data_IF_432109144403
#
_entry.id   IF_432109144403
#
_cell.length_a   1.000
_cell.length_b   1.000
_cell.length_c   1.000
_cell.angle_alpha   90.00
_cell.angle_beta   90.00
_cell.angle_gamma   90.00
#
_symmetry.space_group_name_H-M   'P 1'
#
loop_
_entity.id
_entity.type
_entity.pdbx_description
1 polymer ?
#
# COMPACT_ATOMS: atom_id res chain seq x y z
N UNK A 1 -32.18 -38.20 -57.90
CA UNK A 1 -33.13 -37.76 -58.74
C UNK A 1 -34.65 -37.80 -57.80
N UNK A 2 -34.98 -37.40 -56.88
CA UNK A 2 -36.69 -37.25 -56.07
C UNK A 2 -36.57 -36.21 -55.38
N UNK A 3 -37.39 -35.37 -55.51
CA UNK A 3 -38.17 -34.58 -54.35
C UNK A 3 -39.26 -34.91 -53.76
N UNK A 4 -39.21 -34.70 -52.53
CA UNK A 4 -40.49 -35.00 -51.86
C UNK A 4 -40.31 -33.94 -50.55
N UNK A 5 -41.85 -33.66 -50.64
CA UNK A 5 -42.51 -32.22 -50.12
C UNK A 5 -42.10 -32.79 -48.80
N UNK A 6 -42.25 -31.28 -47.56
CA UNK A 6 -42.84 -31.62 -46.16
C UNK A 6 -42.73 -30.12 -45.82
N UNK A 7 -44.07 -28.82 -45.28
CA UNK A 7 -44.01 -27.84 -44.74
C UNK A 7 -44.25 -28.24 -43.02
N UNK A 8 -44.43 -27.44 -42.30
CA UNK A 8 -44.24 -26.28 -41.67
C UNK A 8 -44.12 -26.21 -40.40
N UNK A 9 -43.26 -25.29 -39.56
CA UNK A 9 -43.62 -24.89 -38.30
C UNK A 9 -42.35 -25.35 -36.87
N UNK A 10 -41.66 -23.88 -36.48
CA UNK A 10 -40.98 -23.45 -35.84
C UNK A 10 -40.77 -22.24 -35.25
N UNK A 11 -41.17 -21.08 -34.59
CA UNK A 11 -40.70 -20.15 -34.64
C UNK A 11 -39.68 -20.35 -33.15
N UNK A 12 -38.48 -20.02 -33.48
CA UNK A 12 -37.82 -19.06 -32.10
C UNK A 12 -36.78 -18.27 -32.60
N UNK A 13 -36.90 -16.80 -32.51
CA UNK A 13 -36.07 -15.62 -32.18
C UNK A 13 -36.98 -14.95 -31.87
N UNK A 14 -37.07 -14.16 -30.14
CA UNK A 14 -37.19 -13.52 -29.61
C UNK A 14 -35.97 -12.19 -29.35
N UNK A 15 -36.72 -11.29 -30.63
CA UNK A 15 -35.98 -10.15 -30.36
C UNK A 15 -36.43 -9.43 -29.30
N UNK A 16 -35.75 -9.01 -28.26
CA UNK A 16 -36.40 -8.16 -26.87
C UNK A 16 -35.32 -6.45 -27.94
N UNK A 17 -36.18 -5.84 -27.56
CA UNK A 17 -35.45 -4.33 -27.67
C UNK A 17 -34.49 -3.88 -26.77
N UNK A 18 -33.21 -3.28 -27.56
CA UNK A 18 -32.56 -2.64 -26.20
C UNK A 18 -33.13 -0.88 -25.89
N UNK A 19 -33.85 -0.87 -24.85
CA UNK A 19 -34.21 0.24 -24.57
C UNK A 19 -33.52 0.65 -23.11
N UNK A 20 -32.82 1.78 -22.88
CA UNK A 20 -32.23 3.04 -21.57
C UNK A 20 -31.66 2.15 -20.38
N UNK A 21 -30.67 2.03 -20.48
CA UNK A 21 -30.02 1.82 -19.47
C UNK A 21 -29.08 3.17 -18.69
N UNK A 22 -29.72 4.49 -18.73
CA UNK A 22 -29.26 5.70 -18.51
C UNK A 22 -27.71 5.19 -17.36
N UNK A 23 -26.70 5.32 -17.56
CA UNK A 23 -25.55 5.56 -16.64
C UNK A 23 -26.26 6.52 -15.75
N UNK A 24 -26.71 6.73 -14.92
CA UNK A 24 -26.19 7.55 -13.96
C UNK A 24 -24.58 7.65 -13.46
N UNK A 25 -24.09 8.37 -13.78
CA UNK A 25 -22.93 8.49 -12.81
C UNK A 25 -23.61 9.08 -11.26
N UNK A 26 -23.21 7.97 -10.22
CA UNK A 26 -23.14 7.94 -9.15
C UNK A 26 -21.94 9.36 -8.69
N UNK A 27 -22.36 10.48 -8.58
CA UNK A 27 -21.36 11.91 -8.05
C UNK A 27 -20.86 11.04 -6.21
N UNK A 28 -19.62 10.30 -6.59
CA UNK A 28 -18.75 9.50 -5.30
C UNK A 28 -18.78 11.13 -4.77
N UNK A 29 -19.38 11.40 -3.90
CA UNK A 29 -18.65 12.49 -2.95
C UNK A 29 -16.96 12.44 -2.97
N UNK A 30 -16.29 13.58 -3.49
CA UNK A 30 -15.10 13.26 -3.07
C UNK A 30 -14.92 13.48 -1.49
N UNK A 31 -13.60 12.72 -0.98
CA UNK A 31 -13.28 12.50 0.70
C UNK A 31 -13.23 13.80 0.86
N UNK A 32 -14.06 14.02 1.92
CA UNK A 32 -13.28 15.68 2.55
C UNK A 32 -12.25 15.35 2.61
N UNK A 33 -11.30 16.42 2.47
CA UNK A 33 -9.68 16.29 3.37
C UNK A 33 -9.79 16.17 4.37
N UNK A 34 -8.99 15.25 5.11
CA UNK A 34 -9.22 15.37 6.62
C UNK A 34 -8.40 16.65 7.32
N UNK A 35 -9.04 16.94 8.33
CA UNK A 35 -8.91 17.84 8.82
C UNK A 35 -7.70 18.02 9.32
N UNK A 36 -6.81 18.61 8.96
CA UNK A 36 -5.17 18.62 9.30
C UNK A 36 -5.33 18.62 10.29
N UNK A 37 -4.71 17.60 11.30
CA UNK A 37 -4.57 17.30 12.67
C UNK A 37 -3.81 18.36 13.38
N UNK A 38 -4.58 18.95 14.60
CA UNK A 38 -3.86 20.31 15.36
C UNK A 38 -2.39 19.82 16.13
N UNK A 39 -1.65 20.62 15.09
CA UNK A 39 -0.25 20.80 15.30
C UNK A 39 0.22 21.30 16.77
N UNK A 40 1.03 20.36 17.60
CA UNK A 40 1.52 20.49 18.49
C UNK A 40 2.43 21.72 18.20
N UNK A 41 2.26 22.61 19.36
CA UNK A 41 2.77 24.16 19.19
C UNK A 41 4.43 24.00 18.72
N UNK A 42 5.02 23.57 19.46
CA UNK A 42 6.71 23.11 19.50
C UNK A 42 7.58 22.24 18.67
N UNK A 43 8.10 22.47 17.65
CA UNK A 43 9.05 21.23 16.92
C UNK A 43 9.89 20.61 18.05
N UNK A 44 9.99 19.24 18.08
CA UNK A 44 10.82 18.29 18.42
C UNK A 44 11.43 17.47 17.66
N UNK A 45 12.57 16.95 18.18
CA UNK A 45 13.66 16.28 16.97
C UNK A 45 13.29 14.78 17.41
N UNK A 46 12.80 13.89 16.36
CA UNK A 46 13.22 12.33 16.68
C UNK A 46 13.58 11.93 15.24
N UNK A 47 14.11 10.07 16.19
CA UNK A 47 15.02 9.72 15.52
C UNK A 47 14.33 8.79 14.13
N UNK A 48 15.01 8.46 12.86
CA UNK A 48 14.23 7.94 12.06
C UNK A 48 15.00 6.39 11.25
N UNK A 49 14.22 5.63 11.92
CA UNK A 49 14.42 3.61 11.74
C UNK A 49 14.14 3.28 10.43
N UNK A 50 13.27 4.09 9.75
CA UNK A 50 11.92 3.77 8.57
C UNK A 50 13.10 3.45 6.96
N UNK A 51 14.14 3.97 7.11
CA UNK A 51 15.09 3.84 6.27
C UNK A 51 16.55 3.22 6.28
N UNK A 52 16.70 2.21 7.66
CA UNK A 52 17.48 1.76 8.57
C UNK A 52 17.81 0.73 7.78
N UNK A 53 17.30 0.43 6.62
CA UNK A 53 18.08 -0.75 5.42
C UNK A 53 18.84 -0.08 4.45
N UNK A 54 18.14 1.11 4.56
CA UNK A 54 19.37 1.44 3.02
C UNK A 54 20.28 3.20 3.34
N UNK A 55 19.80 3.34 4.47
CA UNK A 55 20.90 4.69 5.05
C UNK A 55 21.02 4.47 6.68
N UNK A 56 21.68 5.09 6.96
CA UNK A 56 21.56 5.40 8.64
C UNK A 56 20.47 6.09 8.98
N UNK A 57 20.36 5.73 10.41
CA UNK A 57 19.47 6.75 11.36
C UNK A 57 19.75 8.12 11.32
N UNK A 58 19.06 8.90 10.97
CA UNK A 58 19.23 10.32 11.10
C UNK A 58 17.94 11.04 12.09
N UNK A 59 18.32 11.97 12.68
CA UNK A 59 17.92 12.89 13.40
C UNK A 59 17.02 13.90 12.85
N UNK A 60 15.93 14.23 13.05
CA UNK A 60 14.86 15.15 12.40
C UNK A 60 14.08 15.83 13.15
N UNK A 61 14.08 16.93 12.97
CA UNK A 61 13.13 18.16 13.17
C UNK A 61 11.75 17.84 12.51
N UNK A 62 10.49 18.27 13.56
CA UNK A 62 9.37 18.14 12.99
C UNK A 62 8.03 17.85 14.58
N UNK A 63 6.79 18.41 13.80
CA UNK A 63 5.65 18.39 14.54
C UNK A 63 5.44 17.10 15.15
N UNK A 64 4.87 16.77 16.22
CA UNK A 64 3.76 15.37 16.57
C UNK A 64 2.83 15.99 16.40
N UNK A 65 1.88 14.72 15.74
CA UNK A 65 0.49 14.68 15.99
C UNK A 65 0.07 13.92 17.08
N UNK A 66 -1.41 14.55 17.53
CA UNK A 66 -2.38 13.78 18.51
C UNK A 66 -2.60 12.39 17.92
N UNK A 67 -2.32 11.90 16.51
CA UNK A 67 -3.03 10.89 16.30
C UNK A 67 -1.59 9.61 16.20
N UNK A 68 -0.56 9.88 16.76
CA UNK A 68 0.64 9.04 17.12
C UNK A 68 1.05 9.09 15.87
N UNK A 69 0.96 10.28 14.93
CA UNK A 69 2.29 10.58 13.50
C UNK A 69 3.05 11.76 14.14
N UNK A 70 4.05 12.03 13.34
CA UNK A 70 5.43 12.99 13.34
C UNK A 70 5.41 13.91 12.09
N UNK A 71 5.15 14.84 11.76
CA UNK A 71 5.20 15.61 10.69
C UNK A 71 6.91 16.30 10.32
N UNK A 72 7.75 15.83 9.56
CA UNK A 72 8.49 16.61 9.61
C UNK A 72 8.88 18.07 9.00
N UNK A 73 9.87 18.50 8.88
CA UNK A 73 9.77 20.22 8.87
C UNK A 73 10.54 20.08 7.59
N UNK A 74 11.29 19.71 6.76
CA UNK A 74 11.62 19.42 5.91
C UNK A 74 10.85 18.85 4.67
N UNK A 75 9.61 18.81 4.83
CA UNK A 75 8.90 18.27 3.64
C UNK A 75 8.32 17.21 3.32
N UNK A 76 9.00 15.95 4.02
CA UNK A 76 9.14 14.54 3.60
C UNK A 76 7.28 14.14 4.47
N UNK A 77 7.04 13.09 3.84
CA UNK A 77 5.53 12.41 4.20
C UNK A 77 6.33 12.17 6.09
N UNK A 78 4.55 11.87 6.52
CA UNK A 78 4.54 11.87 7.96
C UNK A 78 5.23 10.65 8.80
N UNK A 79 5.58 10.09 9.52
CA UNK A 79 6.59 9.44 10.11
C UNK A 79 5.37 8.81 11.36
N UNK A 80 5.43 7.19 11.50
CA UNK A 80 4.34 7.14 12.50
C UNK A 80 5.59 6.52 14.10
N UNK A 81 5.20 7.15 14.44
CA UNK A 81 6.13 7.17 16.22
C UNK A 81 5.86 5.81 16.74
N UNK A 82 7.50 5.27 17.18
CA UNK A 82 7.10 4.02 17.63
C UNK A 82 7.49 2.85 16.48
N UNK A 83 7.37 3.31 15.48
CA UNK A 83 7.78 2.27 13.96
C UNK A 83 8.51 2.96 13.51
N UNK A 84 8.33 4.13 12.65
CA UNK A 84 9.08 4.85 11.95
C UNK A 84 10.10 6.04 12.39
N UNK A 85 9.95 6.78 13.52
CA UNK A 85 10.48 7.04 14.24
C UNK A 85 10.41 7.08 15.70
N UNK A 86 11.53 7.38 16.32
CA UNK A 86 11.41 7.24 17.98
C UNK A 86 12.20 8.38 18.79
N UNK A 87 12.00 8.66 19.89
CA UNK A 87 12.31 10.01 20.48
C UNK A 87 13.93 9.82 21.04
N UNK A 88 14.47 8.25 21.32
CA UNK A 88 15.16 7.78 21.21
C UNK A 88 16.12 7.09 20.84
N UNK A 89 17.43 7.66 20.41
CA UNK A 89 17.98 6.86 19.78
C UNK A 89 18.57 5.59 19.65
N UNK A 90 18.30 5.08 20.86
CA UNK A 90 18.64 3.51 21.28
C UNK A 90 17.35 2.65 21.11
N UNK A 91 16.53 3.30 20.94
CA UNK A 91 15.27 2.71 20.59
C UNK A 91 15.10 2.77 18.92
N UNK A 92 15.41 3.80 18.39
CA UNK A 92 15.28 3.40 16.52
C UNK A 92 17.09 2.73 16.36
N UNK A 93 17.67 2.19 17.44
CA UNK A 93 19.05 1.43 16.88
C UNK A 93 18.53 0.01 17.32
N UNK A 94 17.43 -0.10 18.10
CA UNK A 94 16.74 -1.22 18.49
C UNK A 94 16.29 -2.06 17.47
N UNK A 95 15.38 -0.83 16.80
CA UNK A 95 14.08 -1.17 15.59
C UNK A 95 14.94 -1.28 14.16
N UNK A 96 16.07 -0.11 13.69
CA UNK A 96 16.87 -0.45 12.82
C UNK A 96 17.85 -2.06 12.99
N UNK A 97 18.27 -2.41 14.19
CA UNK A 97 18.42 -4.03 14.16
C UNK A 97 17.76 -5.19 13.98
N UNK A 98 16.74 -5.16 14.04
CA UNK A 98 15.39 -6.21 14.41
C UNK A 98 15.26 -5.97 12.52
N UNK A 99 14.90 -5.11 11.80
CA UNK A 99 14.44 -4.65 10.47
C UNK A 99 15.78 -5.33 10.08
N UNK A 100 16.93 -5.30 10.23
CA UNK A 100 18.26 -5.88 9.80
C UNK A 100 18.09 -7.47 9.92
N UNK A 101 18.16 -7.49 11.16
CA UNK A 101 18.04 -9.02 11.20
C UNK A 101 16.97 -9.90 10.54
N UNK A 102 15.57 -8.96 10.34
CA UNK A 102 13.97 -9.68 9.87
C UNK A 102 15.29 -10.16 7.90
N UNK A 103 15.75 -9.08 7.42
CA UNK A 103 15.38 -8.66 5.86
C UNK A 103 16.95 -9.87 5.99
N UNK A 104 18.18 -9.82 6.49
CA UNK A 104 19.11 -11.24 6.34
C UNK A 104 18.80 -12.67 6.47
N UNK A 105 17.78 -12.61 7.34
CA UNK A 105 16.77 -13.91 7.26
C UNK A 105 16.20 -14.62 6.17
N UNK A 106 15.26 -13.28 5.75
CA UNK A 106 14.40 -13.37 4.05
C UNK A 106 15.42 -13.71 2.77
N UNK A 107 16.72 -13.01 2.96
CA UNK A 107 17.65 -12.96 1.80
C UNK A 107 18.12 -14.42 2.27
N UNK A 108 18.20 -15.19 3.82
CA UNK A 108 19.27 -16.39 3.36
C UNK A 108 18.04 -17.41 2.99
N UNK A 109 16.62 -17.29 3.13
CA UNK A 109 15.45 -18.56 2.65
C UNK A 109 15.59 -17.92 1.02
N UNK A 110 16.02 -16.94 0.53
CA UNK A 110 15.91 -16.50 -0.74
C UNK A 110 17.06 -16.97 -1.32
N UNK A 111 18.40 -17.00 -1.14
CA UNK A 111 19.81 -18.00 -1.41
C UNK A 111 19.27 -19.53 -1.52
N UNK A 112 18.75 -19.83 -0.04
CA UNK A 112 18.55 -21.48 -0.36
C UNK A 112 17.55 -21.74 -1.31
N UNK A 113 16.64 -20.86 -1.67
CA UNK A 113 16.04 -21.01 -3.05
C UNK A 113 16.49 -21.81 -4.20
N UNK A 114 17.77 -20.46 -4.32
CA UNK A 114 17.88 -20.14 -5.25
C UNK A 114 19.00 -21.02 -5.88
N UNK A 115 20.13 -21.54 -4.23
CA UNK A 115 20.56 -22.66 -4.89
C UNK A 115 20.05 -24.20 -4.49
N UNK A 116 19.00 -24.59 -4.42
CA UNK A 116 18.11 -25.81 -5.09
C UNK A 116 17.99 -25.79 -6.29
N UNK A 117 16.99 -24.35 -7.13
CA UNK A 117 17.20 -24.45 -8.62
C UNK A 117 18.25 -24.04 -9.24
N UNK A 118 19.45 -23.82 -8.70
CA UNK A 118 21.02 -24.16 -9.34
C UNK A 118 21.56 -25.24 -9.57
N UNK A 119 21.34 -26.59 -8.82
CA UNK A 119 21.51 -27.58 -8.74
C UNK A 119 20.77 -28.70 -8.87
N UNK A 120 19.50 -28.63 -9.40
CA UNK A 120 18.26 -29.07 -10.28
C UNK A 120 18.56 -29.50 -11.44
N UNK A 121 19.59 -28.97 -12.13
CA UNK A 121 19.87 -29.45 -12.97
C UNK A 121 21.42 -29.86 -13.19
#
# INVERSE_FOLDING_TARGET
MTLNMDDPLSPSRGARPLSGAAWRHATVKAPTPAARPERADKPVHMWVSKTALTRRITRIRGYPRNDGWFTPENGDHALRVGRDCFPSRHDAAADADHRRAQKIESLRVQLAKLEELLHAD
#
